data_IF_664101321748
#
_entry.id   IF_664101321748
#
_cell.length_a   1.000
_cell.length_b   1.000
_cell.length_c   1.000
_cell.angle_alpha   90.00
_cell.angle_beta   90.00
_cell.angle_gamma   90.00
#
_symmetry.space_group_name_H-M   'P 1'
#
loop_
_entity.id
_entity.type
_entity.pdbx_description
1 polymer ?
#
# COMPACT_ATOMS: atom_id res chain seq x y z
N UNK A 1 6.51 -14.77 1.82
CA UNK A 1 7.54 -14.65 0.32
C UNK A 1 8.42 -13.19 0.55
N UNK A 2 8.02 -12.26 0.24
CA UNK A 2 8.48 -10.70 0.65
C UNK A 2 10.18 -10.75 1.83
N UNK A 3 9.63 -11.30 2.55
CA UNK A 3 10.92 -11.41 3.81
C UNK A 3 11.93 -12.20 3.73
N UNK A 4 11.27 -13.66 2.78
CA UNK A 4 12.43 -14.46 2.72
C UNK A 4 12.79 -14.00 1.26
N UNK A 5 13.08 -13.29 0.68
CA UNK A 5 13.42 -12.44 -0.57
C UNK A 5 14.45 -11.13 -0.01
N UNK A 6 13.78 -11.02 1.20
CA UNK A 6 14.65 -9.66 2.06
C UNK A 6 16.14 -10.35 2.42
N UNK A 7 15.60 -11.40 3.55
CA UNK A 7 16.43 -12.52 3.85
C UNK A 7 17.54 -12.83 3.02
N UNK A 8 17.29 -13.35 1.65
CA UNK A 8 18.11 -14.21 0.88
C UNK A 8 19.40 -13.08 0.48
N UNK A 9 19.46 -12.28 0.41
CA UNK A 9 20.62 -11.18 0.43
C UNK A 9 21.55 -10.15 1.16
N UNK A 10 22.48 -9.91 1.10
CA UNK A 10 23.29 -9.13 2.22
C UNK A 10 22.38 -7.72 2.52
N UNK A 11 21.80 -7.15 3.34
CA UNK A 11 21.24 -6.15 3.15
C UNK A 11 20.26 -5.75 2.34
N UNK A 12 19.78 -7.25 1.93
CA UNK A 12 18.25 -7.37 0.94
C UNK A 12 16.99 -6.21 1.54
N UNK A 13 16.24 -5.51 0.58
CA UNK A 13 15.22 -5.12 0.76
C UNK A 13 14.09 -5.29 0.01
N UNK A 14 12.99 -6.13 0.93
CA UNK A 14 11.67 -6.39 0.25
C UNK A 14 10.86 -4.97 0.11
N UNK A 15 10.85 -4.18 -1.08
CA UNK A 15 9.96 -3.42 -1.12
C UNK A 15 8.21 -3.86 -1.81
N UNK A 16 7.36 -4.01 -1.51
CA UNK A 16 6.08 -4.18 -2.00
C UNK A 16 5.20 -3.03 -1.56
N UNK A 17 4.35 -3.00 -3.17
CA UNK A 17 3.71 -1.77 -3.46
C UNK A 17 2.28 -2.43 -3.43
N UNK A 18 0.98 -1.99 -2.38
CA UNK A 18 0.20 -2.47 -2.43
C UNK A 18 -1.10 -0.94 -2.87
N UNK A 19 -2.12 -1.83 -3.41
CA UNK A 19 -3.65 -1.27 -3.80
C UNK A 19 -3.78 -0.45 -2.71
N UNK A 20 -4.79 0.63 -3.55
CA UNK A 20 -5.69 1.22 -1.83
C UNK A 20 -6.16 2.94 -2.60
N UNK A 21 -5.57 3.20 -3.68
CA UNK A 21 -5.95 4.33 -4.16
C UNK A 21 -4.98 5.61 -3.35
N UNK A 22 -5.92 6.11 -2.73
CA UNK A 22 -5.68 7.51 -1.92
C UNK A 22 -6.02 7.10 -0.28
N UNK A 23 -6.07 5.75 -0.22
CA UNK A 23 -6.04 5.37 1.41
C UNK A 23 -4.53 4.17 1.86
N UNK A 24 -4.46 3.93 2.76
CA UNK A 24 -3.42 2.81 3.33
C UNK A 24 -4.11 1.93 4.19
N UNK A 25 -5.53 1.43 4.00
CA UNK A 25 -5.86 1.03 5.13
C UNK A 25 -5.26 -1.09 4.89
N UNK A 26 -5.32 -0.99 3.39
CA UNK A 26 -5.15 -2.27 2.59
C UNK A 26 -3.45 -2.53 3.40
N UNK A 27 -2.43 -1.67 3.10
CA UNK A 27 -0.75 -1.99 3.59
C UNK A 27 -1.10 -1.54 5.21
N UNK A 28 -1.84 -0.72 5.75
CA UNK A 28 -1.66 -0.97 7.31
C UNK A 28 -1.91 -2.20 7.86
N UNK A 29 -3.32 -2.75 7.07
CA UNK A 29 -3.93 -3.62 7.59
C UNK A 29 -3.17 -4.92 7.54
N UNK A 30 -2.35 -5.25 6.11
CA UNK A 30 -1.58 -6.69 5.52
C UNK A 30 -0.05 -6.69 6.54
N UNK A 31 0.53 -5.08 7.38
CA UNK A 31 1.52 -5.01 7.82
C UNK A 31 0.97 -5.31 9.42
N UNK A 32 0.18 -5.01 10.04
CA UNK A 32 -0.47 -5.25 11.60
C UNK A 32 -0.65 -7.25 11.82
N UNK A 33 -1.34 -7.56 10.12
CA UNK A 33 -1.12 -9.05 10.27
C UNK A 33 -0.09 -9.84 9.97
N UNK A 34 1.08 -9.12 9.91
CA UNK A 34 2.11 -9.95 9.08
C UNK A 34 3.66 -9.20 10.20
N UNK A 35 4.39 -9.56 11.47
CA UNK A 35 4.74 -8.90 12.12
C UNK A 35 6.64 -8.66 11.69
N UNK A 36 6.37 -9.21 10.29
CA UNK A 36 7.73 -9.00 9.45
C UNK A 36 8.16 -7.34 8.66
N UNK A 37 7.12 -6.57 8.70
CA UNK A 37 7.26 -5.75 8.32
C UNK A 37 7.60 -4.64 8.82
N UNK A 38 8.86 -3.88 8.70
CA UNK A 38 9.64 -3.14 9.26
C UNK A 38 9.29 -1.88 8.93
N UNK A 39 8.70 -1.56 8.02
CA UNK A 39 8.04 0.22 7.61
C UNK A 39 6.88 -0.18 6.53
N UNK A 40 5.80 1.24 6.60
CA UNK A 40 4.84 1.20 6.49
C UNK A 40 4.28 2.84 5.70
N UNK A 41 4.55 2.49 4.22
CA UNK A 41 4.07 4.24 3.86
C UNK A 41 2.78 4.06 3.56
N UNK A 42 1.79 5.04 3.95
CA UNK A 42 0.58 5.43 3.73
C UNK A 42 0.44 6.78 3.40
N UNK A 43 -0.91 7.20 2.49
CA UNK A 43 -0.99 8.46 2.16
C UNK A 43 -1.64 9.27 3.47
N UNK A 44 -1.92 8.44 4.48
CA UNK A 44 -2.64 9.49 5.65
C UNK A 44 -1.55 9.82 6.51
N UNK A 45 -0.29 9.24 6.27
CA UNK A 45 0.64 10.19 7.30
C UNK A 45 1.97 9.94 6.43
N UNK A 46 2.39 11.53 6.37
CA UNK A 46 3.19 12.07 5.15
C UNK A 46 4.80 11.70 5.75
N UNK A 47 5.50 11.36 4.94
CA UNK A 47 7.02 11.11 5.18
C UNK A 47 8.18 11.80 4.61
N UNK A 48 8.80 12.11 4.96
CA UNK A 48 9.92 12.81 4.34
C UNK A 48 11.36 11.89 3.98
N UNK A 49 12.10 11.80 2.79
CA UNK A 49 12.89 10.64 2.45
C UNK A 49 14.37 11.00 3.45
N UNK A 50 14.68 12.49 3.16
CA UNK A 50 15.97 12.99 3.57
C UNK A 50 15.50 13.66 5.00
N UNK A 51 16.63 13.68 5.49
CA UNK A 51 16.84 14.54 6.78
C UNK A 51 17.04 14.08 8.14
N UNK A 52 17.14 14.53 9.39
CA UNK A 52 17.55 13.87 10.52
C UNK A 52 16.09 12.61 10.95
N UNK A 53 14.71 12.54 10.47
CA UNK A 53 14.12 11.54 10.55
C UNK A 53 13.68 10.89 9.42
N UNK A 54 14.62 11.44 8.29
CA UNK A 54 14.11 10.90 6.58
C UNK A 54 14.09 9.32 6.48
N UNK A 55 13.49 8.71 5.85
CA UNK A 55 12.75 6.98 5.48
C UNK A 55 14.71 6.75 5.07
N UNK A 56 14.83 6.93 4.40
CA UNK A 56 16.41 6.69 3.76
C UNK A 56 17.55 6.62 4.99
N UNK A 57 17.80 7.52 6.01
CA UNK A 57 18.49 7.37 6.84
C UNK A 57 18.10 6.29 8.23
N UNK A 58 16.70 5.63 8.32
CA UNK A 58 15.84 5.33 9.07
C UNK A 58 16.52 3.68 8.46
N UNK A 59 16.05 3.67 7.19
CA UNK A 59 16.17 2.45 6.14
C UNK A 59 17.80 1.95 5.90
N UNK A 60 18.72 2.88 6.23
CA UNK A 60 19.79 2.92 6.24
C UNK A 60 20.77 1.73 7.63
N UNK A 61 19.64 2.46 8.99
CA UNK A 61 20.08 1.97 10.12
C UNK A 61 19.44 0.83 10.54
N UNK A 62 18.03 0.66 9.77
CA UNK A 62 17.63 -0.91 10.00
C UNK A 62 18.75 -1.99 9.27
N UNK A 63 19.10 -1.62 8.28
CA UNK A 63 20.35 -2.31 7.74
C UNK A 63 21.39 -3.05 8.08
N UNK A 64 21.93 -1.83 8.62
CA UNK A 64 23.20 -1.98 9.95
C UNK A 64 22.85 -2.29 11.04
N UNK A 65 21.67 -2.69 11.54
CA UNK A 65 21.29 -3.59 12.51
C UNK A 65 21.06 -4.64 12.70
N UNK A 66 20.56 -5.04 11.32
CA UNK A 66 19.54 -6.08 10.99
C UNK A 66 19.85 -6.94 9.69
N UNK A 67 20.48 -6.62 8.89
CA UNK A 67 20.78 -6.72 7.12
C UNK A 67 19.63 -6.98 6.42
N UNK A 68 18.41 -6.27 6.72
CA UNK A 68 17.39 -6.94 5.84
C UNK A 68 16.08 -5.61 6.69
N UNK A 69 15.24 -5.44 5.12
CA UNK A 69 14.03 -4.37 5.75
C UNK A 69 12.58 -5.25 4.78
N UNK A 70 11.57 -5.10 5.12
CA UNK A 70 10.43 -5.49 4.38
C UNK A 70 9.79 -3.80 4.67
N UNK A 71 9.56 -3.63 3.69
CA UNK A 71 8.48 -1.89 2.91
C UNK A 71 7.35 -2.51 2.51
N UNK A 72 6.02 -1.86 3.22
CA UNK A 72 5.15 -2.03 2.51
C UNK A 72 4.62 -0.44 2.27
N UNK A 73 4.38 -0.24 1.27
CA UNK A 73 4.20 1.06 0.37
C UNK A 73 2.65 0.90 -0.51
N UNK A 74 1.78 1.96 0.34
CA UNK A 74 0.28 2.11 -0.38
C UNK A 74 0.56 2.60 -1.49
N UNK A 75 -0.19 2.64 -2.69
CA UNK A 75 0.03 3.27 -3.98
C UNK A 75 -0.24 4.69 -4.09
N UNK A 76 -1.28 5.09 -3.21
CA UNK A 76 -1.34 6.53 -2.97
C UNK A 76 -0.36 7.42 -1.86
N UNK A 77 0.72 6.50 -1.14
CA UNK A 77 1.51 7.35 -0.29
C UNK A 77 2.73 7.70 -1.45
N UNK A 78 3.36 9.02 -0.60
CA UNK A 78 4.11 9.68 -1.14
C UNK A 78 4.00 10.57 -2.55
N UNK A 79 2.63 10.86 -3.17
CA UNK A 79 2.39 11.60 -4.18
C UNK A 79 2.73 12.78 -4.64
N UNK A 80 3.22 13.35 -3.44
CA UNK A 80 3.96 15.21 -3.21
C UNK A 80 5.02 14.64 -3.31
N UNK A 81 5.91 13.52 -3.56
CA UNK A 81 6.77 13.53 -4.15
C UNK A 81 7.05 14.03 -5.78
N UNK A 82 5.89 14.25 -6.97
CA UNK A 82 5.94 14.28 -8.08
C UNK A 82 5.01 15.16 -8.69
N UNK A 83 5.49 16.23 -9.69
CA UNK A 83 5.15 17.52 -9.92
C UNK A 83 3.02 17.34 -10.35
N UNK A 84 2.29 17.96 -9.64
CA UNK A 84 0.89 17.95 -9.88
C UNK A 84 0.75 18.32 -11.46
N UNK A 85 1.23 19.10 -12.00
CA UNK A 85 1.21 19.74 -13.32
C UNK A 85 1.50 18.47 -14.30
N UNK A 86 1.95 17.30 -14.26
CA UNK A 86 1.75 16.29 -15.33
C UNK A 86 1.28 15.28 -15.23
N UNK A 87 -0.02 15.40 -14.00
CA UNK A 87 -0.26 14.18 -13.80
C UNK A 87 -1.55 14.00 -14.71
N UNK A 88 -1.32 12.17 -15.34
CA UNK A 88 -2.35 11.91 -16.54
C UNK A 88 -3.91 11.89 -15.64
N UNK A 89 -4.93 11.02 -16.40
CA UNK A 89 -6.02 11.20 -15.57
C UNK A 89 -6.21 9.38 -16.15
N UNK A 90 -6.89 8.75 -15.91
CA UNK A 90 -7.76 7.87 -16.12
C UNK A 90 -8.99 8.03 -17.05
N UNK A 91 -9.17 6.91 -17.93
CA UNK A 91 -10.67 6.70 -18.18
C UNK A 91 -11.71 7.43 -17.58
N UNK A 92 -12.04 7.42 -16.39
CA UNK A 92 -13.10 7.91 -15.49
C UNK A 92 -12.56 9.27 -14.59
N UNK A 93 -11.70 9.77 -15.30
CA UNK A 93 -10.91 11.26 -15.03
C UNK A 93 -10.37 11.39 -13.67
N UNK A 94 -9.97 10.55 -12.96
CA UNK A 94 -9.92 10.52 -11.81
C UNK A 94 -7.81 10.32 -12.23
N UNK A 95 -7.20 11.24 -11.30
CA UNK A 95 -6.01 11.80 -11.49
C UNK A 95 -4.97 10.30 -11.25
N UNK A 96 -4.19 9.99 -12.11
CA UNK A 96 -3.43 8.58 -12.20
C UNK A 96 -2.08 8.74 -11.25
N UNK A 97 -2.13 8.49 -9.79
CA UNK A 97 -0.98 7.72 -9.33
C UNK A 97 0.80 7.42 -10.35
N UNK A 98 1.44 7.88 -9.92
CA UNK A 98 2.79 7.44 -10.24
C UNK A 98 3.39 6.60 -9.35
N UNK A 99 4.18 5.60 -9.89
CA UNK A 99 4.33 4.57 -9.35
C UNK A 99 5.72 5.06 -8.28
N UNK A 100 5.09 5.12 -7.02
CA UNK A 100 5.96 4.92 -5.54
C UNK A 100 7.33 4.02 -5.58
N UNK A 101 6.21 2.93 -5.80
CA UNK A 101 7.44 1.90 -5.84
C UNK A 101 8.47 1.78 -6.59
N UNK A 102 8.78 1.60 -7.49
CA UNK A 102 9.79 2.49 -8.83
C UNK A 102 10.65 3.67 -8.25
N UNK A 103 9.49 4.81 -7.93
CA UNK A 103 10.52 6.13 -7.37
C UNK A 103 10.90 5.41 -6.06
N UNK A 104 10.90 4.84 -4.80
CA UNK A 104 10.94 4.93 -3.90
C UNK A 104 12.73 3.36 -3.97
N UNK A 105 12.42 2.73 -5.08
CA UNK A 105 13.71 1.92 -5.31
C UNK A 105 14.55 2.73 -5.94
N UNK A 106 14.31 3.45 -6.95
CA UNK A 106 15.58 4.59 -7.59
C UNK A 106 15.68 5.18 -6.78
N UNK A 107 15.53 6.15 -5.31
CA UNK A 107 15.70 6.76 -4.57
C UNK A 107 16.89 6.25 -3.85
N UNK A 108 16.20 5.18 -3.00
CA UNK A 108 17.07 3.82 -2.39
C UNK A 108 18.39 3.82 -2.89
N UNK A 109 18.34 3.03 -4.18
CA UNK A 109 19.07 2.79 -5.20
C UNK A 109 20.90 4.04 -5.08
N UNK A 110 20.17 5.51 -5.59
CA UNK A 110 20.59 6.62 -5.81
C UNK A 110 21.61 6.72 -4.58
N UNK A 111 20.82 7.10 -3.28
CA UNK A 111 21.25 7.23 -2.22
C UNK A 111 22.11 6.47 -1.16
N UNK A 112 22.09 5.27 -1.27
CA UNK A 112 23.00 3.95 -1.17
C UNK A 112 23.68 3.53 -1.91
N UNK A 113 24.49 3.94 -3.50
CA UNK A 113 24.99 3.74 -4.34
C UNK A 113 26.28 4.96 -3.96
N UNK A 114 25.92 6.32 -3.48
CA UNK A 114 26.54 7.81 -3.59
C UNK A 114 27.38 7.19 -1.93
N UNK A 115 26.72 6.81 -1.23
CA UNK A 115 27.02 6.00 0.31
C UNK A 115 27.88 4.64 -0.27
N UNK A 116 28.33 4.39 -1.18
CA UNK A 116 29.36 2.67 -1.39
C UNK A 116 28.73 1.72 -0.15
N UNK A 117 27.14 1.64 -0.10
CA UNK A 117 26.82 1.16 1.14
C UNK A 117 25.99 0.03 0.69
N UNK A 118 26.43 -1.61 0.11
CA UNK A 118 25.86 -2.66 -0.09
C UNK A 118 24.51 -2.56 0.07
N UNK A 119 23.54 -3.14 -0.94
CA UNK A 119 21.90 -3.24 -0.62
C UNK A 119 21.80 -3.94 -2.08
N UNK A 120 20.59 -4.74 -1.81
CA UNK A 120 19.72 -5.73 -2.92
C UNK A 120 18.09 -5.24 -2.32
N UNK A 121 17.64 -5.01 -3.67
CA UNK A 121 16.05 -4.07 -3.74
C UNK A 121 15.46 -5.45 -4.56
N UNK A 122 14.51 -5.71 -4.35
CA UNK A 122 13.65 -6.30 -4.79
C UNK A 122 11.56 -6.01 -5.08
N UNK A 123 11.63 -5.69 -5.58
CA UNK A 123 10.45 -4.31 -5.99
C UNK A 123 9.27 -5.78 -6.17
N UNK A 124 8.01 -5.43 -5.25
CA UNK A 124 7.19 -6.67 -6.04
C UNK A 124 5.74 -5.74 -5.96
N UNK A 125 4.97 -6.03 -6.77
CA UNK A 125 3.90 -5.53 -6.94
C UNK A 125 2.62 -6.53 -7.59
N UNK A 126 1.91 -7.20 -6.63
CA UNK A 126 0.47 -8.12 -6.25
C UNK A 126 -0.46 -7.64 -6.71
N UNK A 127 -0.48 -6.40 -7.25
CA UNK A 127 -1.84 -6.01 -7.51
C UNK A 127 -2.93 -6.54 -8.59
N UNK A 128 -2.54 -7.50 -9.90
CA UNK A 128 -3.65 -8.15 -10.13
C UNK A 128 -3.46 -9.41 -9.59
N UNK A 129 -2.56 -10.29 -8.89
CA UNK A 129 -2.78 -11.66 -8.40
C UNK A 129 -3.12 -11.47 -6.88
N UNK A 130 -3.77 -9.96 -6.30
CA UNK A 130 -4.28 -9.92 -5.09
C UNK A 130 -5.74 -10.25 -5.63
N UNK A 131 -5.81 -9.01 -6.50
CA UNK A 131 -7.26 -9.40 -7.23
C UNK A 131 -8.08 -10.61 -7.84
N UNK A 132 -7.09 -11.66 -8.23
CA UNK A 132 -7.41 -12.98 -8.68
C UNK A 132 -7.18 -13.77 -7.92
N UNK A 133 -7.23 -13.53 -5.97
CA UNK A 133 -7.02 -14.74 -5.15
C UNK A 133 -8.42 -14.94 -5.40
N UNK A 134 -8.78 -16.13 -4.72
CA UNK A 134 -10.39 -16.43 -4.51
C UNK A 134 -11.08 -15.59 -2.78
N UNK A 135 -11.98 -15.34 -2.26
CA UNK A 135 -12.03 -14.29 -1.32
C UNK A 135 -11.82 -15.92 -0.40
N UNK A 136 -11.53 -15.02 0.90
CA UNK A 136 -11.22 -16.48 2.15
C UNK A 136 -12.88 -16.01 2.72
N UNK A 137 -13.18 -16.82 3.86
CA UNK A 137 -14.25 -17.09 4.55
C UNK A 137 -15.15 -15.98 5.11
N UNK A 138 -13.83 -15.43 5.44
CA UNK A 138 -14.58 -13.98 6.34
C UNK A 138 -15.19 -12.97 4.97
N UNK A 139 -13.80 -12.37 4.21
CA UNK A 139 -14.21 -11.63 2.97
C UNK A 139 -15.48 -12.34 2.09
N UNK A 140 -15.71 -13.62 1.80
CA UNK A 140 -16.93 -14.24 1.12
C UNK A 140 -18.43 -14.01 2.29
N UNK A 141 -18.55 -14.45 3.45
CA UNK A 141 -19.08 -13.70 4.64
C UNK A 141 -19.98 -12.35 4.12
N UNK A 142 -19.08 -11.55 4.61
CA UNK A 142 -18.72 -10.47 4.57
C UNK A 142 -19.55 -10.17 2.76
N UNK A 143 -19.19 -9.73 1.70
CA UNK A 143 -19.43 -9.58 0.67
C UNK A 143 -21.28 -10.06 0.36
N UNK A 144 -21.10 -11.13 1.07
CA UNK A 144 -22.41 -12.12 1.08
C UNK A 144 -23.55 -10.91 1.80
N UNK A 145 -23.20 -10.48 3.02
CA UNK A 145 -24.17 -9.63 4.04
C UNK A 145 -24.14 -8.02 3.09
N UNK A 146 -23.12 -7.92 2.95
CA UNK A 146 -23.10 -6.70 2.05
C UNK A 146 -23.90 -6.48 0.64
N UNK A 147 -24.61 -7.87 -0.34
CA UNK A 147 -25.24 -7.36 -0.78
C UNK A 147 -26.69 -8.15 -0.71
N UNK A 148 -26.73 -9.21 0.17
CA UNK A 148 -28.37 -8.70 0.88
C UNK A 148 -28.85 -8.03 1.31
N UNK A 149 -28.18 -6.92 2.20
CA UNK A 149 -28.37 -5.53 2.23
C UNK A 149 -28.55 -4.84 0.87
N UNK A 150 -28.30 -4.51 -0.13
CA UNK A 150 -28.31 -4.06 -0.78
C UNK A 150 -29.35 -4.46 -2.02
N UNK A 151 -29.85 -6.05 -1.90
CA UNK A 151 -31.09 -6.13 -2.43
C UNK A 151 -32.20 -6.20 -1.55
N UNK A 152 -32.06 -6.38 -0.32
CA UNK A 152 -33.78 -5.40 0.87
C UNK A 152 -33.76 -4.11 0.20
N UNK A 153 -32.44 -3.26 0.42
CA UNK A 153 -33.06 -2.04 0.38
C UNK A 153 -33.54 -1.44 -1.02
N UNK A 154 -32.80 -2.40 -2.38
CA UNK A 154 -33.56 -2.21 -3.63
C UNK A 154 -35.04 -2.30 -3.63
N UNK A 155 -35.36 -3.55 -3.15
CA UNK A 155 -36.90 -4.11 -3.29
C UNK A 155 -37.67 -3.42 -2.30
N UNK A 156 -36.92 -2.13 -1.30
CA UNK A 156 -37.84 -1.66 -0.21
C UNK A 156 -37.92 0.08 -0.69
N UNK A 157 -37.50 0.23 -2.47
CA UNK A 157 -37.56 1.28 -3.37
C UNK A 157 -36.44 2.20 -2.80
N UNK A 158 -35.26 2.22 -2.35
CA UNK A 158 -34.09 2.96 -1.77
C UNK A 158 -33.51 3.05 -3.30
N UNK A 159 -33.00 3.85 -3.65
CA UNK A 159 -32.30 4.03 -4.66
C UNK A 159 -31.36 5.31 -4.58
N UNK A 160 -29.93 5.17 -5.31
CA UNK A 160 -28.96 6.17 -4.95
C UNK A 160 -28.15 6.47 -3.74
N UNK A 161 -27.65 5.01 -3.36
CA UNK A 161 -27.12 4.75 -2.48
C UNK A 161 -26.28 3.68 -2.14
N UNK A 162 -24.86 3.48 -1.55
CA UNK A 162 -23.80 2.55 -1.22
C UNK A 162 -24.12 1.94 -0.05
N UNK A 163 -24.03 0.88 -0.04
CA UNK A 163 -24.53 -0.04 1.17
C UNK A 163 -22.80 -0.11 2.12
N UNK A 164 -22.88 1.06 3.12
CA UNK A 164 -21.15 1.26 3.97
C UNK A 164 -21.51 0.12 5.33
N UNK A 165 -20.40 -0.06 5.72
CA UNK A 165 -20.61 -0.93 7.21
C UNK A 165 -19.38 0.00 8.12
N UNK A 166 -20.38 0.46 9.13
CA UNK A 166 -20.13 1.44 10.50
C UNK A 166 -20.33 0.71 11.48
N UNK A 167 -19.83 1.24 12.72
CA UNK A 167 -19.95 0.65 13.61
C UNK A 167 -20.38 -0.55 14.09
N UNK A 168 -20.27 -1.55 13.22
CA UNK A 168 -20.62 -3.26 13.37
C UNK A 168 -22.06 -3.04 12.70
N UNK A 169 -22.34 -2.17 12.15
CA UNK A 169 -23.84 -2.06 11.20
C UNK A 169 -23.87 -1.89 9.69
N UNK A 170 -24.80 -2.70 8.82
CA UNK A 170 -24.38 -2.18 7.46
C UNK A 170 -25.62 -1.07 7.35
N UNK A 171 -25.23 0.21 6.85
CA UNK A 171 -25.68 1.66 6.58
C UNK A 171 -25.94 1.68 5.15
N UNK A 172 -26.48 2.28 4.55
CA UNK A 172 -26.93 3.19 3.54
C UNK A 172 -26.70 4.36 3.51
N UNK A 173 -25.52 5.03 2.31
CA UNK A 173 -24.94 5.87 2.63
C UNK A 173 -25.04 6.80 0.97
N UNK A 174 -26.28 7.88 0.80
CA UNK A 174 -26.37 8.34 -0.16
C UNK A 174 -25.27 8.61 -1.31
N UNK A 175 -25.39 9.25 -2.56
CA UNK A 175 -24.80 9.38 -3.35
C UNK A 175 -24.18 10.18 -3.44
#
# INVERSE_FOLDING_TARGET
NAHNEAHGAYNGIALVKLMGRDSGFIAASAALAIQEVNFVLIPEVPFDLYGPRGFLKLLRKRLEDRHHAVIVVAEGAGQDFFDPENAERDASGNIKHKDIGIYLKEKISEEFKAKDFPHSIKYIDPSYIIRSAPANANDSKFCNLLAQNAVHAALAGKTDFVVGYWNYEFTLVPI
#
